data_IF_405712549734
#
_entry.id   IF_405712549734
#
_cell.length_a   1.000
_cell.length_b   1.000
_cell.length_c   1.000
_cell.angle_alpha   90.00
_cell.angle_beta   90.00
_cell.angle_gamma   90.00
#
_symmetry.space_group_name_H-M   'P 1'
#
loop_
_entity.id
_entity.type
_entity.pdbx_description
1 polymer ?
#
# COMPACT_ATOMS: atom_id res chain seq x y z
N UNK A 1 2.44 -7.59 -5.66
CA UNK A 1 2.72 -6.28 -5.97
C UNK A 1 4.44 -6.87 -6.45
N UNK A 2 5.02 -6.39 -7.46
CA UNK A 2 5.83 -6.80 -8.19
C UNK A 2 6.49 -5.50 -8.90
N UNK A 3 7.11 -4.81 -8.59
CA UNK A 3 7.27 -3.40 -9.09
C UNK A 3 8.57 -3.18 -10.03
N UNK A 4 8.70 -3.75 -10.68
CA UNK A 4 9.73 -4.39 -11.85
C UNK A 4 10.06 -2.77 -12.88
N UNK A 5 8.92 -2.23 -13.22
CA UNK A 5 9.11 -1.13 -13.85
C UNK A 5 8.92 -0.03 -12.93
N UNK A 6 8.83 0.30 -11.89
CA UNK A 6 8.76 1.44 -10.58
C UNK A 6 10.51 2.10 -10.78
N UNK A 7 10.40 3.18 -10.88
CA UNK A 7 11.52 3.80 -10.58
C UNK A 7 11.85 4.46 -9.48
N UNK A 8 12.98 4.59 -8.53
CA UNK A 8 12.87 5.09 -7.50
C UNK A 8 12.32 6.59 -7.20
N UNK A 9 13.04 7.38 -7.78
CA UNK A 9 11.99 8.81 -8.01
C UNK A 9 10.58 8.86 -8.40
N UNK A 10 9.69 7.92 -8.34
CA UNK A 10 8.56 8.00 -7.68
C UNK A 10 8.49 7.62 -6.44
N UNK A 11 9.07 8.14 -5.47
CA UNK A 11 9.48 8.35 -4.51
C UNK A 11 9.70 9.34 -3.57
N UNK A 12 8.46 9.92 -3.18
CA UNK A 12 8.43 11.41 -2.44
C UNK A 12 9.43 11.52 -1.61
N UNK A 13 11.05 12.50 -1.59
CA UNK A 13 11.60 12.63 -0.83
C UNK A 13 11.19 13.26 0.54
N UNK A 14 10.24 14.65 0.85
CA UNK A 14 8.90 14.37 1.60
C UNK A 14 7.59 14.06 2.39
N UNK A 15 7.61 14.01 3.40
CA UNK A 15 6.38 13.70 3.89
C UNK A 15 5.12 14.32 3.10
N UNK A 16 4.14 13.37 2.67
CA UNK A 16 2.84 14.57 2.23
C UNK A 16 1.58 13.89 2.76
N UNK A 17 0.39 14.18 2.42
CA UNK A 17 -1.10 13.93 2.37
C UNK A 17 -0.80 13.50 1.02
N UNK A 18 -2.03 12.12 1.38
CA UNK A 18 -2.49 11.54 0.40
C UNK A 18 -3.92 11.67 -0.20
N UNK A 19 -4.93 12.33 -0.38
CA UNK A 19 -6.04 12.62 -0.47
C UNK A 19 -6.65 11.36 -1.90
N UNK A 20 -7.75 10.36 -1.21
CA UNK A 20 -8.23 9.23 -1.91
C UNK A 20 -9.71 9.36 -1.48
N UNK A 21 -10.53 8.66 -2.53
CA UNK A 21 -11.95 8.41 -2.22
C UNK A 21 -12.38 7.39 -1.75
N UNK A 22 -13.05 6.86 -0.66
CA UNK A 22 -13.00 5.77 0.09
C UNK A 22 -13.95 5.12 -0.44
N UNK A 23 -14.30 3.53 0.04
CA UNK A 23 -15.24 2.41 -0.94
C UNK A 23 -17.11 3.29 -1.01
N UNK A 24 -16.73 4.81 0.32
CA UNK A 24 -18.28 5.19 0.07
C UNK A 24 -18.56 6.51 -0.36
N UNK A 25 -17.43 6.66 -1.37
CA UNK A 25 -17.27 8.25 -1.83
C UNK A 25 -17.21 9.11 -1.08
N UNK A 26 -16.64 9.11 0.53
CA UNK A 26 -16.03 10.07 1.16
C UNK A 26 -14.62 10.10 0.47
N UNK A 27 -14.59 11.53 0.43
CA UNK A 27 -13.01 11.91 0.50
C UNK A 27 -12.01 11.85 2.14
N UNK A 28 -10.61 11.07 2.21
CA UNK A 28 -10.01 10.47 2.76
C UNK A 28 -8.95 11.28 2.74
N UNK A 29 -8.32 11.10 3.70
CA UNK A 29 -6.59 11.62 3.64
C UNK A 29 -5.51 10.56 4.43
N UNK A 30 -4.52 10.44 3.75
CA UNK A 30 -3.49 9.61 4.68
C UNK A 30 -1.83 10.24 4.41
N UNK A 31 -1.66 9.86 5.56
CA UNK A 31 -0.27 10.59 5.83
C UNK A 31 1.00 9.74 4.97
N UNK A 32 1.47 10.58 4.44
CA UNK A 32 2.56 9.39 3.18
C UNK A 32 3.82 9.60 4.22
N UNK A 33 4.61 9.04 4.74
CA UNK A 33 6.47 9.21 5.15
C UNK A 33 7.46 9.38 4.18
N UNK A 34 8.02 10.01 4.38
CA UNK A 34 9.44 10.04 3.38
C UNK A 34 9.36 8.75 2.45
N UNK A 35 10.08 8.70 1.21
CA UNK A 35 10.34 7.57 0.75
C UNK A 35 8.82 6.32 0.77
N UNK A 36 8.12 7.18 0.02
CA UNK A 36 6.04 6.86 0.18
C UNK A 36 5.73 6.85 -1.33
N UNK A 37 4.74 5.99 -1.74
CA UNK A 37 4.23 6.61 -2.85
C UNK A 37 2.73 6.05 -2.38
N UNK A 38 1.51 6.62 -2.60
CA UNK A 38 0.20 6.43 -2.36
C UNK A 38 -0.63 6.44 -3.75
N UNK A 39 -1.36 5.49 -3.97
CA UNK A 39 -2.66 5.27 -4.83
C UNK A 39 -3.12 4.44 -3.79
N UNK A 40 -4.71 4.27 -5.01
CA UNK A 40 -5.84 3.36 -4.79
C UNK A 40 -6.06 2.10 -5.54
N UNK A 41 -6.51 0.51 -5.25
CA UNK A 41 -6.83 -0.04 -6.00
C UNK A 41 -8.00 -0.59 -5.42
N UNK A 42 -9.41 -1.21 -6.42
CA UNK A 42 -9.84 -1.38 -5.95
C UNK A 42 -10.42 -0.12 -4.84
N UNK A 43 -10.36 1.20 -5.30
CA UNK A 43 -10.67 2.12 -3.63
C UNK A 43 -10.13 1.91 -2.21
N UNK A 44 -9.34 0.66 -2.38
CA UNK A 44 -8.54 0.86 -0.73
C UNK A 44 -7.17 1.37 -1.08
N UNK A 45 -7.09 1.92 -0.47
CA UNK A 45 -5.17 2.96 -0.64
C UNK A 45 -4.41 1.76 -0.26
N UNK A 46 -3.27 1.52 -1.15
CA UNK A 46 -2.23 1.10 -1.13
C UNK A 46 -0.95 2.35 -0.87
N UNK A 47 -0.02 2.10 0.03
CA UNK A 47 1.21 2.52 0.36
C UNK A 47 2.36 2.04 -0.17
N UNK A 48 3.35 2.50 -1.24
CA UNK A 48 4.28 1.85 -1.30
C UNK A 48 5.73 2.61 -0.16
N UNK A 49 6.07 1.75 0.71
CA UNK A 49 6.98 2.33 1.24
C UNK A 49 8.68 1.78 1.20
N UNK A 50 9.66 2.71 0.80
CA UNK A 50 11.43 2.27 0.69
C UNK A 50 11.43 1.24 1.81
N UNK A 51 12.10 0.19 1.76
CA UNK A 51 13.22 -0.52 3.20
C UNK A 51 14.43 -0.89 2.85
N UNK A 52 15.03 -1.25 3.90
CA UNK A 52 16.39 -1.89 3.50
C UNK A 52 16.18 -3.52 4.44
N UNK A 53 14.59 -3.65 4.31
CA UNK A 53 14.43 -5.45 4.75
C UNK A 53 13.37 -6.01 3.37
N UNK A 54 13.30 -7.05 3.47
CA UNK A 54 12.30 -8.42 2.51
C UNK A 54 11.43 -7.52 2.19
N UNK A 55 10.68 -7.63 1.15
CA UNK A 55 9.45 -7.82 1.14
C UNK A 55 8.46 -7.72 2.12
N UNK A 56 7.68 -7.04 2.47
CA UNK A 56 6.29 -7.44 3.32
C UNK A 56 4.93 -6.74 2.95
N UNK A 57 4.36 -7.10 3.46
CA UNK A 57 2.47 -6.28 3.24
C UNK A 57 1.98 -5.99 4.22
N UNK A 58 1.60 -5.04 4.81
CA UNK A 58 0.90 -5.04 6.25
C UNK A 58 -0.88 -4.86 5.83
N UNK A 59 -1.35 -5.68 6.42
CA UNK A 59 -2.94 -5.48 5.85
C UNK A 59 -3.36 -5.00 7.11
N UNK A 60 -4.31 -3.43 6.69
CA UNK A 60 -4.98 -3.15 7.93
C UNK A 60 -6.15 -3.59 7.59
N UNK A 61 -6.86 -3.93 8.74
CA UNK A 61 -8.28 -3.96 8.81
C UNK A 61 -9.40 -3.11 8.76
N UNK A 62 -10.62 -3.19 8.88
CA UNK A 62 -11.68 -1.81 9.11
C UNK A 62 -11.28 -1.47 10.88
N UNK A 63 -10.83 -2.44 11.32
CA UNK A 63 -11.29 -2.14 12.79
C UNK A 63 -9.39 -1.59 13.32
N UNK A 64 -8.36 -1.51 12.44
CA UNK A 64 -7.42 -0.86 12.38
C UNK A 64 -6.20 -1.70 13.28
N UNK A 65 -6.59 -3.31 12.94
CA UNK A 65 -5.32 -4.43 13.15
C UNK A 65 -4.34 -4.28 11.92
N UNK A 66 -3.11 -5.02 12.60
CA UNK A 66 -2.32 -4.84 11.26
C UNK A 66 -1.96 -6.61 11.16
N UNK A 67 -1.96 -7.21 10.16
CA UNK A 67 -1.13 -8.54 9.89
C UNK A 67 -0.49 -8.07 8.48
N UNK A 68 1.08 -8.79 9.19
CA UNK A 68 2.44 -8.84 8.19
C UNK A 68 2.04 -10.04 7.38
N UNK A 69 2.38 -10.01 6.05
CA UNK A 69 2.46 -11.03 5.43
C UNK A 69 3.69 -10.87 4.82
N UNK A 70 4.55 -11.98 4.81
CA UNK A 70 5.63 -11.90 4.43
C UNK A 70 5.91 -12.42 2.78
N UNK A 71 6.49 -11.39 2.42
CA UNK A 71 6.64 -11.20 0.55
C UNK A 71 6.04 -10.10 -0.04
N UNK A 72 5.16 -10.81 -1.32
CA UNK A 72 4.95 -9.68 -2.30
C UNK A 72 3.54 -10.01 -2.54
N UNK A 73 3.38 -11.02 -2.41
CA UNK A 73 1.64 -12.01 -2.72
C UNK A 73 0.65 -11.80 -1.22
N UNK A 74 -0.54 -11.36 -1.92
CA UNK A 74 -1.29 -11.27 -0.58
C UNK A 74 -2.07 -13.22 -0.90
N UNK A 75 -2.49 -13.71 0.30
CA UNK A 75 -2.57 -14.63 0.07
C UNK A 75 -4.37 -14.64 -0.75
N UNK A 76 -5.31 -15.39 -1.29
CA UNK A 76 -6.51 -15.71 -2.05
C UNK A 76 -7.50 -15.05 -1.62
N UNK A 77 -7.57 -15.65 -0.03
CA UNK A 77 -8.49 -15.51 1.05
C UNK A 77 -8.39 -13.31 1.16
N UNK A 78 -7.42 -13.07 1.18
CA UNK A 78 -6.84 -11.23 1.16
C UNK A 78 -7.25 -10.94 -0.14
N UNK A 79 -6.92 -11.37 -0.98
CA UNK A 79 -7.01 -10.65 -2.81
C UNK A 79 -9.04 -11.06 -2.95
N UNK A 80 -9.19 -12.17 -2.62
CA UNK A 80 -10.71 -11.74 -2.58
C UNK A 80 -11.46 -10.60 -2.00
N UNK A 81 -11.05 -10.26 -0.90
CA UNK A 81 -12.01 -9.26 -0.04
C UNK A 81 -11.39 -7.50 -0.72
N UNK A 82 -10.03 -7.87 -1.21
CA UNK A 82 -9.99 -5.92 -1.45
C UNK A 82 -10.69 -6.23 -2.96
N UNK A 83 -10.41 -7.21 -3.72
CA UNK A 83 -11.07 -7.25 -4.96
C UNK A 83 -12.71 -6.96 -5.28
N UNK A 84 -13.49 -7.70 -4.07
CA UNK A 84 -14.89 -7.50 -3.65
C UNK A 84 -15.38 -6.18 -2.94
N UNK A 85 -14.22 -5.26 -3.05
CA UNK A 85 -14.70 -3.97 -2.23
C UNK A 85 -15.55 -3.85 -1.14
N UNK A 86 -15.29 -4.97 -0.42
CA UNK A 86 -16.14 -5.56 1.15
C UNK A 86 -15.84 -4.35 2.19
N UNK A 87 -14.65 -3.69 2.13
CA UNK A 87 -14.58 -2.48 2.90
C UNK A 87 -13.74 -3.50 4.41
N UNK A 88 -13.67 -4.25 4.07
CA UNK A 88 -13.12 -5.24 5.28
C UNK A 88 -11.35 -4.70 5.42
N UNK A 89 -10.72 -4.47 4.32
CA UNK A 89 -9.43 -3.67 4.50
C UNK A 89 -9.63 -2.38 4.25
N UNK A 90 -8.85 -1.62 5.19
CA UNK A 90 -8.93 -0.48 4.96
C UNK A 90 -7.78 0.16 4.67
N UNK A 91 -6.41 -0.49 4.48
CA UNK A 91 -5.19 0.17 3.76
C UNK A 91 -4.63 -1.54 3.34
N UNK A 92 -3.35 -1.13 2.69
CA UNK A 92 -2.58 -2.18 2.32
C UNK A 92 -1.30 -1.37 2.51
N UNK A 93 -0.19 -1.46 2.99
CA UNK A 93 1.34 -1.18 3.12
C UNK A 93 2.51 -2.16 2.62
N UNK A 94 2.81 -1.83 1.37
CA UNK A 94 3.72 -3.00 0.71
C UNK A 94 5.12 -2.11 1.02
N UNK A 95 6.20 -2.90 1.84
CA UNK A 95 7.31 -2.90 1.84
C UNK A 95 8.37 -3.17 0.84
N UNK A 96 8.96 -2.30 0.11
CA UNK A 96 9.61 -2.60 -0.96
C UNK A 96 11.24 -2.28 -0.80
N UNK A 97 11.85 -3.19 -0.64
CA UNK A 97 13.41 -3.10 -0.77
C UNK A 97 13.73 -2.24 -1.94
N UNK A 98 14.51 -1.53 -1.79
CA UNK A 98 15.57 -0.41 -2.61
C UNK A 98 16.04 -1.30 -3.95
N UNK A 99 16.70 -2.41 -3.78
CA UNK A 99 17.37 -3.01 -4.58
C UNK A 99 16.23 -3.90 -5.67
N UNK A 100 14.74 -3.53 -5.13
CA UNK A 100 13.98 -4.13 -6.60
C UNK A 100 13.11 -3.26 -7.46
N UNK A 101 13.70 -1.60 -7.54
CA UNK A 101 13.44 -0.37 -8.29
C UNK A 101 14.35 -0.16 -9.48
N UNK A 102 14.11 0.31 -10.10
CA UNK A 102 14.91 0.88 -11.35
C UNK A 102 15.77 2.38 -10.49
N UNK A 103 17.04 2.15 -11.25
CA UNK A 103 18.12 3.32 -10.54
C UNK A 103 17.57 4.77 -11.33
#
# INVERSE_FOLDING_TARGET
FDPRLLMRTAFSDQAMIFEYLSTTDQWQTLKLPINALGFTWCQVPIVYELTDHEFSIDVTDADGRVVTIPGQTLPGPVSDQLISRSSAIAQLKVLIPQGALLS
#
